data_IF_209747996630
#
_entry.id   IF_209747996630
#
_cell.length_a   1.000
_cell.length_b   1.000
_cell.length_c   1.000
_cell.angle_alpha   90.00
_cell.angle_beta   90.00
_cell.angle_gamma   90.00
#
_symmetry.space_group_name_H-M   'P 1'
#
loop_
_entity.id
_entity.type
_entity.pdbx_description
1 polymer ?
#
# COMPACT_ATOMS: atom_id res chain seq x y z
N UNK A 1 -19.10 12.70 -38.83
CA UNK A 1 -18.00 11.39 -39.16
C UNK A 1 -18.69 10.19 -38.61
N UNK A 2 -19.13 9.28 -39.20
CA UNK A 2 -19.60 7.83 -38.93
C UNK A 2 -18.47 7.23 -38.10
N UNK A 3 -19.18 5.82 -37.36
CA UNK A 3 -18.64 4.73 -36.62
C UNK A 3 -17.79 3.90 -38.13
N UNK A 4 -18.07 3.47 -38.52
CA UNK A 4 -16.87 3.27 -40.30
C UNK A 4 -16.17 3.79 -40.57
N UNK A 5 -15.71 4.97 -40.32
CA UNK A 5 -14.51 5.56 -41.04
C UNK A 5 -12.92 4.92 -40.45
N UNK A 6 -12.55 4.23 -41.53
CA UNK A 6 -10.97 3.61 -40.94
C UNK A 6 -9.65 4.73 -40.90
N UNK A 7 -10.39 5.92 -41.23
CA UNK A 7 -9.10 6.63 -41.39
C UNK A 7 -8.94 7.63 -40.02
N UNK A 8 -9.86 6.98 -39.06
CA UNK A 8 -9.43 7.92 -37.74
C UNK A 8 -8.17 7.65 -37.05
N UNK A 9 -7.83 8.86 -36.58
CA UNK A 9 -6.28 8.80 -35.99
C UNK A 9 -5.79 8.29 -34.70
N UNK A 10 -5.57 7.67 -34.23
CA UNK A 10 -5.17 7.41 -32.48
C UNK A 10 -4.43 8.78 -31.50
N UNK A 11 -5.54 9.11 -30.85
CA UNK A 11 -4.96 11.03 -30.18
C UNK A 11 -3.88 10.40 -29.05
N UNK A 12 -3.28 8.76 -29.44
CA UNK A 12 -2.24 8.73 -28.51
C UNK A 12 -0.65 8.49 -29.00
N UNK A 13 -0.80 7.83 -30.37
CA UNK A 13 0.31 6.94 -31.30
C UNK A 13 0.21 7.99 -32.37
N UNK A 14 -1.11 8.62 -32.69
CA UNK A 14 -0.67 9.67 -33.84
C UNK A 14 -0.70 8.75 -35.40
N UNK A 15 -0.87 7.10 -34.90
CA UNK A 15 -1.09 6.05 -35.87
C UNK A 15 -2.85 5.99 -36.08
N UNK A 16 -3.10 5.10 -37.49
CA UNK A 16 -4.44 4.68 -37.77
C UNK A 16 -4.88 4.02 -36.39
N UNK A 17 -5.81 4.39 -35.92
CA UNK A 17 -6.83 3.61 -34.93
C UNK A 17 -7.42 2.26 -35.59
N UNK A 18 -7.56 2.45 -36.86
CA UNK A 18 -8.47 0.82 -37.01
C UNK A 18 -9.68 0.86 -36.63
N UNK A 19 -10.32 -0.43 -36.86
CA UNK A 19 -11.61 -1.28 -35.92
C UNK A 19 -11.34 -1.62 -35.03
N UNK A 20 -12.38 -1.53 -34.16
CA UNK A 20 -12.73 -1.88 -32.72
C UNK A 20 -11.65 -0.90 -31.64
N UNK A 21 -11.57 0.29 -32.32
CA UNK A 21 -11.18 1.45 -31.39
C UNK A 21 -11.73 2.09 -30.49
N UNK A 22 -11.08 2.48 -29.39
CA UNK A 22 -12.02 3.39 -28.06
C UNK A 22 -12.14 4.66 -28.02
N UNK A 23 -13.38 5.28 -27.55
CA UNK A 23 -13.15 6.58 -26.92
C UNK A 23 -13.17 7.00 -26.01
N UNK A 24 -12.42 8.38 -25.78
CA UNK A 24 -12.18 8.82 -24.90
C UNK A 24 -13.21 9.85 -24.33
N UNK A 25 -12.29 10.86 -23.25
CA UNK A 25 -13.34 11.87 -22.88
C UNK A 25 -13.44 13.09 -23.35
N UNK A 26 -12.84 13.40 -24.62
CA UNK A 26 -13.08 14.31 -25.72
C UNK A 26 -13.44 13.76 -26.94
N UNK A 27 -14.11 12.84 -26.97
CA UNK A 27 -15.16 11.86 -28.04
C UNK A 27 -13.71 11.62 -29.25
N UNK A 28 -12.37 11.59 -28.75
CA UNK A 28 -10.95 11.42 -29.49
C UNK A 28 -11.41 9.98 -29.51
N UNK A 29 -10.53 9.28 -30.48
CA UNK A 29 -10.41 7.94 -30.43
C UNK A 29 -8.86 7.15 -30.36
N UNK A 30 -8.87 5.87 -29.42
CA UNK A 30 -7.70 5.41 -29.15
C UNK A 30 -7.56 3.79 -29.60
N UNK A 31 -6.80 3.70 -30.53
CA UNK A 31 -6.33 2.51 -31.27
C UNK A 31 -6.25 1.32 -30.00
N UNK A 32 -6.24 -0.10 -30.59
CA UNK A 32 -6.27 -1.12 -29.90
C UNK A 32 -5.11 -1.35 -29.02
N UNK A 33 -4.28 -1.12 -30.17
CA UNK A 33 -2.55 -1.40 -29.43
C UNK A 33 -2.13 -0.13 -28.27
N UNK A 34 -2.47 0.92 -28.31
CA UNK A 34 -2.52 1.56 -27.26
C UNK A 34 -2.96 1.24 -25.62
N UNK A 35 -4.61 0.79 -26.35
CA UNK A 35 -5.38 0.68 -24.99
C UNK A 35 -4.78 -0.57 -24.80
N UNK A 36 -4.53 -1.29 -25.30
CA UNK A 36 -3.83 -2.68 -24.73
C UNK A 36 -2.71 -2.71 -23.63
N UNK A 37 -1.77 -1.80 -24.45
CA UNK A 37 -0.52 -1.51 -23.69
C UNK A 37 -0.68 -0.12 -22.13
N UNK A 38 -1.72 0.21 -22.18
CA UNK A 38 -2.24 0.83 -21.09
C UNK A 38 -3.18 0.49 -19.84
N UNK A 39 -2.70 -1.15 -20.13
CA UNK A 39 -3.15 -1.92 -18.91
C UNK A 39 -4.32 -2.16 -18.96
N UNK A 40 -4.78 -3.28 -17.62
CA UNK A 40 -5.96 -3.59 -17.16
C UNK A 40 -6.95 -2.13 -16.42
N UNK A 41 -5.86 -1.15 -15.45
CA UNK A 41 -6.56 -0.09 -14.58
C UNK A 41 -7.43 0.49 -15.58
N UNK A 42 -6.87 1.02 -16.86
CA UNK A 42 -7.24 1.90 -17.85
C UNK A 42 -8.68 1.79 -18.20
N UNK A 43 -8.83 0.17 -18.45
CA UNK A 43 -10.24 -0.49 -18.79
C UNK A 43 -11.30 0.14 -18.19
N UNK A 44 -11.63 0.34 -17.13
CA UNK A 44 -12.87 0.61 -15.87
C UNK A 44 -13.15 2.10 -16.78
N UNK A 45 -12.48 3.35 -16.85
CA UNK A 45 -12.27 4.52 -17.17
C UNK A 45 -11.50 5.07 -18.23
N UNK A 46 -11.65 4.41 -19.26
CA UNK A 46 -10.83 5.09 -20.61
C UNK A 46 -12.22 6.04 -21.77
N UNK A 47 -13.25 5.65 -21.49
CA UNK A 47 -14.34 6.88 -21.80
C UNK A 47 -14.17 8.18 -21.03
N UNK A 48 -13.77 8.18 -19.74
CA UNK A 48 -13.33 9.39 -19.07
C UNK A 48 -12.25 9.77 -19.08
N UNK A 49 -11.06 9.05 -19.76
CA UNK A 49 -9.73 9.30 -19.56
C UNK A 49 -9.55 10.94 -20.62
N UNK A 50 -7.93 11.08 -20.85
CA UNK A 50 -7.42 11.97 -21.24
C UNK A 50 -6.63 11.12 -22.09
N UNK A 51 -6.02 11.52 -23.52
CA UNK A 51 -5.05 10.92 -24.37
C UNK A 51 -3.54 11.04 -23.79
N UNK A 52 -3.50 12.00 -22.77
CA UNK A 52 -1.95 11.85 -21.48
C UNK A 52 -2.50 11.24 -20.13
N UNK A 53 -3.45 10.81 -19.88
CA UNK A 53 -3.51 9.95 -19.06
C UNK A 53 -3.36 8.50 -19.46
N UNK A 54 -3.35 8.45 -21.07
CA UNK A 54 -3.20 6.79 -21.43
C UNK A 54 -2.01 7.21 -21.51
N UNK A 55 -1.38 8.09 -21.92
CA UNK A 55 -0.20 8.29 -22.66
C UNK A 55 1.11 7.58 -21.36
N UNK A 56 0.65 8.49 -19.91
CA UNK A 56 1.13 8.22 -18.23
C UNK A 56 0.94 6.48 -18.36
N UNK A 57 -0.11 6.13 -18.41
CA UNK A 57 -0.68 4.62 -17.99
C UNK A 57 0.14 3.58 -18.73
N UNK A 58 0.39 3.85 -19.80
CA UNK A 58 1.06 3.30 -20.99
C UNK A 58 2.78 3.06 -20.36
N UNK A 59 3.29 4.51 -20.34
CA UNK A 59 4.66 4.56 -19.86
C UNK A 59 4.81 3.80 -18.33
N UNK A 60 3.56 3.87 -17.19
CA UNK A 60 3.51 3.12 -16.02
C UNK A 60 3.92 1.74 -16.33
N UNK A 61 3.26 1.42 -17.12
CA UNK A 61 3.06 -0.33 -18.00
C UNK A 61 4.25 -0.54 -17.95
N UNK A 62 4.85 0.08 -18.70
CA UNK A 62 6.29 -0.29 -19.50
C UNK A 62 7.34 -0.31 -18.19
N UNK A 63 7.46 0.53 -17.59
CA UNK A 63 8.62 1.19 -16.66
C UNK A 63 7.79 -0.52 -16.11
N UNK A 64 6.51 -0.82 -15.29
CA UNK A 64 6.31 -1.98 -14.30
C UNK A 64 6.99 -2.87 -15.18
N UNK A 65 7.18 -3.41 -16.33
CA UNK A 65 7.37 -4.33 -16.80
C UNK A 65 9.06 -4.58 -16.48
N UNK A 66 9.52 -3.65 -17.06
CA UNK A 66 11.18 -3.14 -16.38
C UNK A 66 11.47 -3.79 -15.09
N UNK A 67 10.96 -3.38 -14.10
CA UNK A 67 10.62 -3.43 -12.78
C UNK A 67 10.26 -5.07 -12.49
N UNK A 68 9.46 -5.43 -13.25
CA UNK A 68 9.00 -6.99 -12.32
C UNK A 68 10.21 -7.95 -13.40
N UNK A 69 11.20 -7.58 -14.26
CA UNK A 69 12.20 -8.35 -15.17
C UNK A 69 13.25 -8.28 -13.96
N UNK A 70 13.88 -7.06 -13.37
CA UNK A 70 14.76 -6.90 -12.38
C UNK A 70 14.26 -7.66 -10.85
N UNK A 71 12.80 -7.47 -10.73
CA UNK A 71 12.45 -7.61 -9.17
C UNK A 71 12.79 -9.51 -8.82
N UNK A 72 13.99 -9.01 -7.47
CA UNK A 72 14.38 -10.65 -6.71
C UNK A 72 13.83 -10.52 -5.88
N UNK A 73 12.77 -11.61 -5.26
CA UNK A 73 12.21 -12.08 -4.13
C UNK A 73 13.27 -12.84 -3.37
N UNK A 74 12.83 -11.67 -2.35
CA UNK A 74 14.05 -11.87 -0.91
C UNK A 74 13.31 -12.78 0.24
N UNK A 75 11.85 -12.43 0.26
CA UNK A 75 10.63 -12.62 0.87
C UNK A 75 9.65 -13.20 0.24
N UNK A 76 8.96 -14.52 0.48
CA UNK A 76 7.59 -14.77 -0.09
C UNK A 76 6.77 -14.73 1.23
N UNK A 77 5.42 -14.33 1.01
CA UNK A 77 4.57 -14.53 2.07
C UNK A 77 3.22 -15.50 1.08
N UNK A 78 2.99 -16.79 1.30
CA UNK A 78 2.06 -17.95 0.55
C UNK A 78 2.34 -17.53 -1.13
N UNK A 79 1.17 -17.52 -1.34
CA UNK A 79 1.58 -17.21 -3.04
C UNK A 79 0.61 -16.29 -3.54
N UNK A 80 0.61 -14.96 -2.36
CA UNK A 80 0.12 -13.64 -2.57
C UNK A 80 1.06 -12.53 -2.82
N UNK A 81 2.07 -12.58 -1.89
CA UNK A 81 2.90 -11.13 -1.71
C UNK A 81 4.51 -11.92 -1.66
N UNK A 82 4.95 -11.14 -2.45
CA UNK A 82 6.62 -10.72 -2.64
C UNK A 82 7.28 -9.87 -2.49
N UNK A 83 8.51 -9.93 -1.65
CA UNK A 83 9.26 -8.71 -1.27
C UNK A 83 10.79 -8.91 -1.52
N UNK A 84 11.17 -7.83 -1.97
CA UNK A 84 12.71 -7.64 -2.68
C UNK A 84 13.70 -6.50 -1.98
N UNK A 85 13.82 -6.70 -0.46
CA UNK A 85 14.60 -6.36 0.27
C UNK A 85 15.66 -5.83 -0.15
N UNK A 86 16.38 -6.25 -0.89
CA UNK A 86 17.82 -5.59 -1.99
C UNK A 86 17.41 -4.48 -2.66
N UNK A 87 16.05 -4.19 -3.18
CA UNK A 87 15.91 -3.18 -4.59
C UNK A 87 14.66 -2.16 -3.42
N UNK A 88 13.90 -2.45 -2.19
CA UNK A 88 13.19 -1.66 -1.40
C UNK A 88 11.81 -1.87 -2.18
N UNK A 89 11.23 -3.20 -2.93
CA UNK A 89 10.14 -3.45 -3.31
C UNK A 89 9.40 -4.21 -2.88
N UNK A 90 8.08 -4.13 -3.19
CA UNK A 90 7.32 -5.40 -3.30
C UNK A 90 6.14 -5.63 -4.29
N UNK A 91 5.58 -6.65 -4.48
CA UNK A 91 4.61 -7.22 -5.30
C UNK A 91 3.35 -7.81 -4.75
N UNK A 92 1.94 -7.62 -5.37
CA UNK A 92 0.96 -8.54 -5.19
C UNK A 92 0.96 -9.65 -6.00
N UNK A 93 0.99 -11.23 -5.98
CA UNK A 93 0.49 -11.37 -7.13
C UNK A 93 -0.73 -11.98 -7.82
N UNK A 94 -1.08 -12.29 -8.77
CA UNK A 94 -2.21 -12.43 -9.38
C UNK A 94 -2.93 -13.76 -9.07
N UNK A 95 -4.07 -13.35 -8.81
CA UNK A 95 -4.97 -14.53 -8.11
C UNK A 95 -5.04 -15.93 -8.82
N UNK A 96 -4.88 -15.92 -10.19
CA UNK A 96 -4.85 -16.66 -10.76
C UNK A 96 -2.91 -17.29 -11.18
N UNK A 97 -2.88 -18.44 -10.62
CA UNK A 97 -1.68 -19.20 -10.72
C UNK A 97 -0.28 -18.27 -10.37
N UNK A 98 -0.06 -17.44 -9.19
CA UNK A 98 0.65 -17.07 -8.25
C UNK A 98 1.68 -16.34 -9.53
N UNK A 99 1.60 -16.16 -10.82
CA UNK A 99 2.36 -15.32 -12.05
C UNK A 99 2.84 -14.11 -11.78
N UNK A 100 3.71 -13.31 -12.07
CA UNK A 100 4.40 -12.37 -11.99
C UNK A 100 3.82 -11.63 -13.13
N UNK A 101 3.21 -12.25 -14.32
CA UNK A 101 2.96 -11.47 -15.57
C UNK A 101 1.68 -10.26 -15.70
N UNK A 102 1.15 -10.03 -14.37
CA UNK A 102 0.17 -9.02 -14.11
C UNK A 102 0.46 -8.32 -13.08
N UNK A 103 1.48 -8.42 -12.37
CA UNK A 103 1.76 -8.21 -10.77
C UNK A 103 2.12 -6.53 -11.08
N UNK A 104 2.01 -5.67 -10.21
CA UNK A 104 2.38 -4.09 -9.92
C UNK A 104 3.61 -4.12 -9.16
N UNK A 105 4.78 -3.43 -9.26
CA UNK A 105 5.91 -3.39 -8.33
C UNK A 105 5.68 -2.31 -7.99
N UNK A 106 5.81 -2.29 -6.55
CA UNK A 106 5.48 -1.07 -5.47
C UNK A 106 6.83 -0.80 -4.71
N UNK A 107 7.52 0.31 -4.27
CA UNK A 107 8.22 0.84 -3.59
C UNK A 107 8.15 0.67 -2.42
N UNK A 108 9.36 0.30 -1.62
CA UNK A 108 9.12 0.47 -0.11
C UNK A 108 8.19 1.82 0.39
N UNK A 109 9.04 3.07 0.20
CA UNK A 109 8.68 4.79 0.41
C UNK A 109 7.55 5.03 0.47
N UNK A 110 6.57 4.39 -0.89
CA UNK A 110 5.47 4.65 -1.16
C UNK A 110 4.29 4.08 -0.45
N UNK A 111 4.64 3.54 1.00
CA UNK A 111 3.62 2.79 1.95
C UNK A 111 3.58 3.70 2.92
N UNK A 112 2.11 4.42 2.31
CA UNK A 112 2.12 5.24 3.91
C UNK A 112 1.16 4.64 5.01
N UNK A 113 0.53 3.29 4.93
CA UNK A 113 -0.11 2.51 6.40
C UNK A 113 -0.75 1.23 5.74
N UNK A 114 -1.20 0.51 6.54
CA UNK A 114 -1.81 -0.62 6.47
C UNK A 114 -2.61 -0.80 7.43
N UNK A 115 -3.07 -2.23 6.82
CA UNK A 115 -4.68 -2.45 8.16
C UNK A 115 -4.81 -3.79 7.80
N UNK A 116 -4.96 -4.58 8.88
CA UNK A 116 -5.62 -5.99 8.59
C UNK A 116 -6.98 -5.71 8.91
N UNK A 117 -7.92 -6.43 7.62
CA UNK A 117 -9.63 -6.29 7.83
C UNK A 117 -10.42 -7.99 7.83
N UNK A 118 -10.87 -8.32 9.03
CA UNK A 118 -11.87 -9.02 9.04
C UNK A 118 -13.31 -8.73 8.93
N UNK A 119 -13.66 -9.33 7.70
CA UNK A 119 -15.20 -8.77 7.41
C UNK A 119 -15.52 -7.44 7.37
N UNK A 120 -14.00 -6.78 6.86
CA UNK A 120 -14.30 -5.20 6.46
C UNK A 120 -13.84 -4.21 7.83
N UNK A 121 -13.78 -4.91 8.85
CA UNK A 121 -13.63 -4.39 10.24
C UNK A 121 -11.76 -4.02 10.47
N UNK A 122 -11.39 -2.90 10.82
CA UNK A 122 -9.95 -3.04 11.11
C UNK A 122 -9.82 -3.87 12.42
N UNK A 123 -8.33 -4.76 12.25
CA UNK A 123 -8.35 -5.58 13.30
C UNK A 123 -6.73 -5.66 13.95
N UNK A 124 -5.82 -4.91 12.37
CA UNK A 124 -4.60 -4.63 12.82
C UNK A 124 -4.16 -3.30 12.09
N UNK A 125 -3.40 -2.42 12.54
CA UNK A 125 -2.96 -1.75 11.58
C UNK A 125 -1.46 -0.73 11.90
N UNK A 126 -0.99 -0.58 11.09
CA UNK A 126 0.59 0.08 11.25
C UNK A 126 0.67 0.97 9.96
N UNK A 127 2.03 2.07 10.10
CA UNK A 127 2.56 2.83 9.09
C UNK A 127 2.57 3.74 9.47
N UNK A 128 3.70 4.89 9.03
CA UNK A 128 3.86 6.08 9.71
C UNK A 128 3.25 7.17 10.22
N UNK A 129 3.54 7.38 11.63
CA UNK A 129 2.11 7.86 12.59
C UNK A 129 0.73 8.18 12.66
N UNK A 130 1.05 6.24 13.04
CA UNK A 130 -0.66 5.62 13.29
C UNK A 130 -0.45 4.74 14.55
N UNK A 131 -1.14 5.01 15.41
CA UNK A 131 -1.11 4.38 16.96
C UNK A 131 -1.96 3.11 16.26
N UNK A 132 -1.62 2.00 17.17
CA UNK A 132 -2.28 1.21 17.18
C UNK A 132 -3.92 0.99 16.95
N UNK A 133 -4.83 0.57 16.06
CA UNK A 133 -6.29 0.42 16.34
C UNK A 133 -6.85 -0.55 16.81
N UNK A 134 -7.47 -0.54 18.26
CA UNK A 134 -8.68 -1.04 19.39
C UNK A 134 -7.33 -2.35 20.40
N UNK A 135 -6.19 -1.74 20.77
CA UNK A 135 -5.39 -2.41 21.25
C UNK A 135 -4.65 -3.43 20.90
N UNK A 136 -4.78 -3.58 19.50
CA UNK A 136 -4.06 -4.81 18.96
C UNK A 136 -2.06 -4.69 18.56
N UNK A 137 -1.75 -4.33 19.27
CA UNK A 137 -0.06 -4.15 19.01
C UNK A 137 0.57 -6.05 18.39
N UNK A 138 0.93 -5.80 17.28
CA UNK A 138 1.72 -6.70 16.95
C UNK A 138 3.05 -6.16 17.37
N UNK A 139 3.65 -6.96 17.93
CA UNK A 139 4.91 -6.92 18.53
C UNK A 139 5.80 -7.58 17.17
N UNK A 140 7.15 -7.67 17.34
CA UNK A 140 7.83 -8.28 15.93
C UNK A 140 8.15 -9.52 16.46
N UNK A 141 7.22 -10.12 17.44
CA UNK A 141 7.21 -12.10 18.23
C UNK A 141 5.90 -11.70 17.68
N UNK A 142 4.97 -11.61 16.80
CA UNK A 142 3.67 -12.16 16.31
C UNK A 142 2.37 -12.33 16.82
N UNK A 143 2.89 -11.88 18.50
CA UNK A 143 2.11 -12.02 19.65
C UNK A 143 0.77 -10.91 19.27
N UNK A 144 0.07 -10.94 18.92
CA UNK A 144 -1.33 -10.44 19.05
C UNK A 144 -1.67 -10.36 20.81
N UNK A 145 -1.57 -9.38 20.95
CA UNK A 145 -1.77 -8.75 22.46
C UNK A 145 -3.17 -8.14 22.80
N UNK A 146 -4.14 -8.70 22.54
CA UNK A 146 -5.39 -7.87 23.29
C UNK A 146 -6.89 -7.88 21.83
N UNK A 147 -6.00 -8.24 20.47
CA UNK A 147 -7.34 -8.07 19.64
C UNK A 147 -8.27 -8.40 19.37
N UNK A 148 -8.82 -9.95 19.55
CA UNK A 148 -9.32 -10.52 19.41
C UNK A 148 -10.85 -10.35 19.88
N UNK A 149 -11.25 -8.84 20.29
CA UNK A 149 -12.64 -8.57 21.09
C UNK A 149 -13.66 -10.12 21.05
N UNK A 150 -14.07 -10.57 22.34
CA UNK A 150 -15.05 -11.61 22.78
C UNK A 150 -16.07 -11.83 21.62
N UNK A 151 -16.56 -10.56 20.96
CA UNK A 151 -17.54 -10.57 19.89
C UNK A 151 -16.90 -10.98 18.31
N UNK A 152 -15.80 -11.13 18.10
CA UNK A 152 -15.29 -11.83 16.76
C UNK A 152 -15.31 -13.55 17.48
N UNK A 153 -14.74 -13.98 18.25
CA UNK A 153 -14.63 -15.66 18.85
C UNK A 153 -16.03 -15.81 18.58
N UNK A 154 -17.38 -15.46 18.92
CA UNK A 154 -18.15 -15.68 18.37
C UNK A 154 -19.14 -15.75 16.97
N UNK A 155 -18.47 -14.95 16.64
CA UNK A 155 -18.81 -15.29 14.96
C UNK A 155 -17.51 -16.12 14.26
N UNK A 156 -18.33 -17.41 14.60
CA UNK A 156 -17.52 -18.48 13.86
C UNK A 156 -16.80 -18.92 12.76
N UNK A 157 -17.37 -17.98 12.04
CA UNK A 157 -17.03 -18.08 10.25
C UNK A 157 -16.46 -16.24 10.07
N UNK A 158 -15.65 -16.28 8.94
CA UNK A 158 -14.83 -15.23 8.45
C UNK A 158 -15.50 -15.18 7.10
N UNK A 159 -15.68 -14.35 6.55
CA UNK A 159 -16.47 -14.04 5.18
C UNK A 159 -15.17 -13.40 4.01
N UNK A 160 -14.24 -12.78 4.65
CA UNK A 160 -13.05 -11.98 3.99
C UNK A 160 -12.04 -11.67 4.83
N UNK A 161 -10.76 -11.73 4.67
CA UNK A 161 -9.62 -11.77 5.38
C UNK A 161 -8.85 -11.00 4.87
N UNK A 162 -8.31 -9.34 4.64
CA UNK A 162 -7.74 -8.95 3.71
C UNK A 162 -6.92 -7.79 4.40
N UNK A 163 -5.66 -7.55 3.56
CA UNK A 163 -5.04 -6.51 4.30
C UNK A 163 -5.17 -5.21 3.18
N UNK A 164 -5.43 -4.04 4.17
CA UNK A 164 -5.62 -2.68 3.02
C UNK A 164 -4.23 -2.11 2.99
N UNK A 165 -2.94 -1.67 1.99
CA UNK A 165 -1.94 -0.65 2.40
C UNK A 165 -2.50 0.07 1.52
N UNK A 166 -2.44 1.92 2.07
CA UNK A 166 -2.40 2.89 1.60
C UNK A 166 -1.11 3.40 1.26
N UNK A 167 -1.25 3.80 -0.37
CA UNK A 167 -0.15 4.02 -0.91
C UNK A 167 0.26 5.88 -2.04
N UNK A 168 1.18 6.08 -1.33
CA UNK A 168 1.82 7.79 -1.49
C UNK A 168 1.54 7.69 -3.15
N UNK A 169 0.13 7.00 -3.59
CA UNK A 169 -0.10 7.69 -4.99
C UNK A 169 -1.41 7.86 -5.34
N UNK A 170 -1.81 9.22 -5.56
CA UNK A 170 -3.20 10.03 -6.07
C UNK A 170 -4.26 9.06 -6.74
N UNK A 171 -3.59 8.17 -8.16
CA UNK A 171 -4.24 7.51 -8.49
C UNK A 171 -4.62 5.89 -8.74
N UNK A 172 -3.74 5.68 -7.92
CA UNK A 172 -4.01 4.25 -7.23
C UNK A 172 -3.57 4.47 -5.73
N UNK A 173 -4.11 4.86 -4.95
CA UNK A 173 -4.30 5.23 -3.46
C UNK A 173 -3.98 3.91 -2.41
N UNK A 174 -4.45 2.96 -3.22
CA UNK A 174 -4.76 1.69 -2.26
C UNK A 174 -4.62 0.28 -2.96
N UNK A 175 -3.81 -0.46 -2.23
CA UNK A 175 -3.58 -1.64 -2.77
C UNK A 175 -4.48 -3.31 -1.83
N UNK A 176 -4.87 -3.80 -2.36
CA UNK A 176 -5.46 -5.28 -1.28
C UNK A 176 -4.64 -6.09 -1.58
N UNK A 177 -4.34 -7.03 -0.50
CA UNK A 177 -4.11 -8.48 -0.65
C UNK A 177 -5.44 -9.02 0.03
N UNK A 178 -5.65 -10.19 -0.91
CA UNK A 178 -6.96 -11.00 -0.16
C UNK A 178 -6.73 -11.88 -0.17
N UNK A 179 -6.22 -13.02 1.24
CA UNK A 179 -6.73 -13.95 1.52
C UNK A 179 -8.03 -14.72 1.56
N UNK A 180 -8.60 -14.40 2.00
CA UNK A 180 -10.27 -14.85 1.88
C UNK A 180 -10.89 -13.88 1.28
N UNK A 181 -11.12 -14.09 0.13
CA UNK A 181 -12.64 -13.54 -1.34
C UNK A 181 -13.56 -14.19 -1.09
N UNK A 182 -14.65 -14.04 -0.19
CA UNK A 182 -16.25 -14.34 -0.52
C UNK A 182 -16.42 -15.59 -0.37
N UNK A 183 -15.90 -16.54 0.68
CA UNK A 183 -15.51 -17.69 1.27
C UNK A 183 -15.80 -17.63 2.28
N UNK A 184 -17.23 -18.87 3.37
CA UNK A 184 -17.41 -18.77 4.29
C UNK A 184 -16.24 -19.66 4.42
N UNK A 185 -15.17 -19.34 5.70
CA UNK A 185 -14.69 -20.65 6.15
C UNK A 185 -14.70 -20.13 7.59
N UNK A 186 -14.67 -21.62 8.51
CA UNK A 186 -14.88 -21.82 9.91
C UNK A 186 -13.04 -21.04 10.50
N UNK A 187 -13.83 -20.18 11.69
CA UNK A 187 -12.44 -19.49 12.09
C UNK A 187 -10.72 -20.61 13.04
N UNK A 188 -11.72 -22.25 12.89
CA UNK A 188 -11.10 -23.11 14.05
C UNK A 188 -10.40 -24.10 12.41
N UNK A 189 -11.25 -23.82 11.17
CA UNK A 189 -10.47 -24.29 10.48
C UNK A 189 -8.42 -24.40 9.85
N UNK A 190 -8.27 -25.39 9.69
CA UNK A 190 -6.61 -25.31 9.43
C UNK A 190 -6.12 -24.08 8.39
N UNK A 191 -7.43 -24.31 7.09
CA UNK A 191 -7.29 -23.40 6.19
C UNK A 191 -7.27 -21.85 6.77
N UNK A 192 -7.95 -21.27 7.29
CA UNK A 192 -8.32 -20.08 7.89
C UNK A 192 -7.22 -19.96 8.66
N UNK A 193 -6.93 -20.72 10.01
CA UNK A 193 -5.55 -20.62 10.74
C UNK A 193 -4.08 -20.16 9.57
N UNK A 194 -4.31 -21.02 8.91
CA UNK A 194 -2.57 -21.08 7.82
C UNK A 194 -2.90 -19.21 6.87
N UNK A 195 -4.03 -18.94 6.60
CA UNK A 195 -4.35 -17.99 6.16
C UNK A 195 -3.87 -16.60 6.47
N UNK A 196 -4.57 -16.88 8.22
CA UNK A 196 -4.90 -15.64 9.21
C UNK A 196 -3.25 -15.27 9.33
N UNK A 197 -2.48 -16.45 9.46
CA UNK A 197 -1.28 -16.73 10.07
C UNK A 197 -0.15 -16.05 8.86
N UNK A 198 -0.52 -16.05 8.07
CA UNK A 198 0.11 -15.58 6.49
C UNK A 198 -0.30 -14.00 6.68
N UNK A 199 -1.41 -13.55 7.06
CA UNK A 199 -1.79 -12.24 6.92
C UNK A 199 -1.18 -11.26 8.45
N UNK A 200 -0.75 -12.07 9.07
CA UNK A 200 -0.39 -12.03 10.35
C UNK A 200 1.14 -11.64 9.61
N UNK A 201 1.96 -12.19 9.20
CA UNK A 201 3.27 -12.01 8.87
C UNK A 201 3.06 -10.86 7.73
N UNK A 202 2.54 -10.82 6.90
CA UNK A 202 2.65 -9.67 6.31
C UNK A 202 2.36 -8.48 6.54
N UNK A 203 1.51 -8.20 8.25
CA UNK A 203 1.37 -7.18 8.96
C UNK A 203 2.59 -6.39 9.40
N UNK A 204 3.49 -7.79 9.82
CA UNK A 204 4.37 -7.22 10.29
C UNK A 204 6.03 -7.09 9.69
N UNK A 205 5.66 -7.88 8.08
CA UNK A 205 6.94 -7.36 7.59
C UNK A 205 6.14 -5.69 6.72
N UNK A 206 5.35 -5.37 6.58
CA UNK A 206 4.86 -3.98 6.45
C UNK A 206 5.34 -3.38 7.67
N UNK A 207 5.57 -3.56 8.81
CA UNK A 207 5.33 -2.73 9.85
C UNK A 207 7.34 -2.48 10.13
N UNK A 208 7.99 -3.41 9.85
CA UNK A 208 9.47 -3.36 9.72
C UNK A 208 9.86 -2.65 8.67
N UNK A 209 9.49 -2.75 7.18
CA UNK A 209 9.69 -1.55 6.48
C UNK A 209 9.24 -0.35 6.74
N UNK A 210 7.69 0.40 7.61
CA UNK A 210 7.42 1.48 7.84
C UNK A 210 8.54 1.86 8.40
N UNK A 211 9.49 1.21 9.67
CA UNK A 211 10.14 1.39 10.20
C UNK A 211 11.63 1.61 9.83
N UNK A 212 12.00 0.99 9.10
CA UNK A 212 13.50 1.19 8.51
C UNK A 212 13.21 2.64 7.73
N UNK A 213 12.15 2.68 6.85
CA UNK A 213 11.75 3.82 5.75
C UNK A 213 11.83 5.09 6.75
N UNK A 214 11.17 4.97 7.95
CA UNK A 214 11.19 6.71 8.79
C UNK A 214 12.81 6.65 9.22
N UNK A 215 13.38 5.56 10.05
CA UNK A 215 14.38 5.54 10.96
C UNK A 215 15.79 6.14 9.24
N UNK A 216 15.75 5.97 8.00
CA UNK A 216 16.45 6.56 6.98
C UNK A 216 16.19 7.68 6.71
N UNK A 217 14.99 8.46 7.33
CA UNK A 217 14.88 10.15 7.30
C UNK A 217 16.05 10.77 7.42
N UNK A 218 16.42 11.60 7.07
CA UNK A 218 17.51 12.46 7.42
C UNK A 218 17.16 13.30 8.50
N UNK A 219 18.52 13.38 9.47
CA UNK A 219 18.03 13.94 10.94
C UNK A 219 17.43 15.19 10.85
N UNK A 220 17.16 15.99 10.12
CA UNK A 220 16.41 17.67 10.27
C UNK A 220 15.24 16.95 10.76
N UNK A 221 13.99 15.78 11.42
CA UNK A 221 13.04 16.13 12.35
C UNK A 221 13.45 15.74 13.12
N UNK A 222 14.64 15.59 13.73
CA UNK A 222 15.32 15.69 14.97
C UNK A 222 15.60 16.71 15.41
N UNK A 223 16.04 17.09 15.07
CA UNK A 223 16.32 19.23 14.93
C UNK A 223 14.82 19.83 15.88
N UNK A 224 13.62 18.99 15.02
CA UNK A 224 12.27 20.13 15.14
C UNK A 224 11.91 18.95 16.52
N UNK A 225 12.32 17.99 16.39
CA UNK A 225 11.73 17.36 17.47
C UNK A 225 12.51 18.08 19.08
N UNK A 226 14.06 18.16 18.96
CA UNK A 226 14.37 18.35 20.59
C UNK A 226 13.92 19.38 20.55
N UNK A 227 13.99 20.58 19.63
CA UNK A 227 13.10 21.94 19.76
C UNK A 227 11.89 21.90 20.58
N UNK A 228 10.92 21.26 19.84
CA UNK A 228 9.33 20.77 20.72
C UNK A 228 9.56 20.46 21.94
N UNK A 229 10.70 18.98 22.17
CA UNK A 229 10.60 18.98 23.62
C UNK A 229 11.29 19.95 24.62
N UNK A 230 12.52 20.75 24.27
CA UNK A 230 12.75 22.17 25.13
C UNK A 230 11.15 22.98 25.25
N UNK A 231 10.67 23.42 24.12
CA UNK A 231 9.73 24.45 24.65
C UNK A 231 8.38 24.00 25.61
N UNK A 232 8.12 22.18 25.22
CA UNK A 232 7.49 21.58 26.79
C UNK A 232 7.86 21.34 28.10
N UNK A 233 9.33 20.90 28.11
CA UNK A 233 10.07 21.73 29.88
C UNK A 233 10.05 22.75 29.98
N UNK A 234 10.08 23.80 29.14
CA UNK A 234 10.29 25.66 29.31
C UNK A 234 8.46 25.86 30.06
N UNK A 235 7.20 25.03 29.31
CA UNK A 235 6.01 25.61 29.53
C UNK A 235 6.08 24.75 31.17
N UNK A 236 6.30 23.61 31.25
CA UNK A 236 6.63 22.97 32.66
C UNK A 236 7.48 24.09 33.35
N UNK A 237 8.82 24.20 33.56
CA UNK A 237 8.90 25.38 34.23
C UNK A 237 8.13 27.00 34.16
N UNK A 238 7.80 27.42 33.38
CA UNK A 238 6.69 28.42 33.41
C UNK A 238 5.68 28.00 34.45
N UNK A 239 4.92 26.77 34.43
CA UNK A 239 3.92 26.40 35.19
C UNK A 239 4.13 26.08 36.57
N UNK A 240 5.66 25.92 36.88
CA UNK A 240 6.64 26.04 38.46
C UNK A 240 5.80 24.46 39.16
N UNK A 241 6.41 23.56 37.51
CA UNK A 241 6.16 21.86 37.59
C UNK A 241 7.43 21.30 38.22
N UNK A 242 8.52 22.23 37.52
CA UNK A 242 10.21 21.72 37.84
C UNK A 242 10.24 22.87 37.73
N UNK A 243 12.01 22.52 38.79
CA UNK A 243 12.57 23.60 38.90
C UNK A 243 13.83 24.02 37.88
N UNK A 244 14.46 25.34 37.94
CA UNK A 244 15.72 25.97 36.67
C UNK A 244 16.73 24.93 36.75
N UNK A 245 17.01 23.95 37.43
CA UNK A 245 18.04 23.11 37.52
C UNK A 245 17.30 21.91 36.51
N UNK A 246 16.37 21.83 36.79
CA UNK A 246 16.23 20.32 36.26
C UNK A 246 15.64 20.76 34.96
N UNK A 247 15.18 21.94 34.37
CA UNK A 247 14.86 22.68 33.09
C UNK A 247 16.08 22.33 32.50
N UNK A 248 17.58 23.01 32.69
CA UNK A 248 18.57 22.77 32.16
C UNK A 248 19.80 21.93 31.89
N UNK A 249 19.16 21.14 33.09
CA UNK A 249 19.86 19.77 32.88
C UNK A 249 19.47 18.84 31.76
N UNK A 250 18.09 18.58 31.56
CA UNK A 250 17.12 17.89 30.61
C UNK A 250 17.42 18.63 29.37
N UNK A 251 17.39 19.80 29.46
CA UNK A 251 18.11 21.31 27.94
C UNK A 251 19.32 20.87 27.73
N UNK A 252 20.58 20.23 28.44
CA UNK A 252 21.70 19.94 28.22
C UNK A 252 21.98 18.48 27.31
N UNK A 253 21.21 17.84 28.33
CA UNK A 253 20.94 16.45 27.64
C UNK A 253 20.11 16.24 26.04
N UNK A 254 19.21 16.55 26.21
CA UNK A 254 18.26 16.99 24.67
C UNK A 254 19.20 17.65 23.42
N UNK A 255 20.16 18.75 24.04
CA UNK A 255 21.00 19.23 23.31
C UNK A 255 22.45 18.49 22.47
N UNK A 256 22.65 17.24 22.81
CA UNK A 256 23.39 16.46 23.03
C UNK A 256 23.50 15.35 21.76
#
# INVERSE_FOLDING_TARGET
MGFFDLKAICAVCDGEAGLHRYRIANKEWVCPTCYKKAGSSLKKFIAKATADEIREAIAKTSNNSTELDHFKATKKIGTLVEFDDHQKKWLVLSEILGRRNRSIVYRYEDILDFELLDDGESIASGGQGRAPINGGYFSHTGTMAGGLTGKRRTRGVCNSLQIKVTMNDINDPVVYIHFLKNAKSKRDEMVYRSLFEQAQECVSTFQVICDRENNQKPLTETAFSVADEIKKFKELLDDGIITEEEFHKKKLELLR
#
